data_IF_878534776712
#
_entry.id   IF_878534776712
#
_cell.length_a   1.000
_cell.length_b   1.000
_cell.length_c   1.000
_cell.angle_alpha   90.00
_cell.angle_beta   90.00
_cell.angle_gamma   90.00
#
_symmetry.space_group_name_H-M   'P 1'
#
loop_
_entity.id
_entity.type
_entity.pdbx_description
1 polymer ?
#
# COMPACT_ATOMS: atom_id res chain seq x y z
N UNK A 1 -13.23 -11.52 36.49
CA UNK A 1 -14.00 -11.44 35.47
C UNK A 1 -15.54 -10.06 35.29
N UNK A 2 -15.37 -9.70 36.40
CA UNK A 2 -16.22 -7.99 36.36
C UNK A 2 -15.99 -6.94 36.10
N UNK A 3 -14.30 -6.80 35.60
CA UNK A 3 -14.33 -5.11 35.52
C UNK A 3 -14.28 -4.94 34.25
N UNK A 4 -14.47 -5.90 33.43
CA UNK A 4 -14.10 -5.44 31.90
C UNK A 4 -15.88 -4.74 31.04
N UNK A 5 -16.36 -5.26 31.67
CA UNK A 5 -18.13 -5.14 31.57
C UNK A 5 -18.63 -3.62 31.69
N UNK A 6 -17.64 -3.41 32.77
CA UNK A 6 -18.27 -1.98 33.45
C UNK A 6 -17.51 -0.77 32.68
N UNK A 7 -16.51 -0.92 31.68
CA UNK A 7 -16.17 0.12 30.88
C UNK A 7 -16.71 -0.24 29.30
N UNK A 8 -16.86 -1.01 29.21
CA UNK A 8 -17.91 -0.80 27.66
C UNK A 8 -19.76 -0.40 28.05
N UNK A 9 -19.94 -0.38 29.29
CA UNK A 9 -21.09 -0.61 28.97
C UNK A 9 -21.19 1.12 30.36
N UNK A 10 -20.49 1.39 31.13
CA UNK A 10 -20.97 2.66 32.29
C UNK A 10 -20.65 3.57 31.25
N UNK A 11 -21.47 4.50 30.78
CA UNK A 11 -22.04 5.85 30.23
C UNK A 11 -20.65 6.99 30.87
N UNK A 12 -20.28 7.77 30.03
CA UNK A 12 -19.77 9.07 30.09
C UNK A 12 -20.13 9.23 28.64
N UNK A 13 -20.85 10.52 29.08
CA UNK A 13 -21.44 11.01 27.64
C UNK A 13 -19.93 12.30 27.52
N UNK A 14 -19.24 11.85 27.33
CA UNK A 14 -17.89 12.53 26.57
C UNK A 14 -17.84 12.13 25.10
N UNK A 15 -18.82 12.26 24.29
CA UNK A 15 -18.55 12.39 22.82
C UNK A 15 -17.12 12.74 22.36
N UNK A 16 -16.29 11.39 22.66
CA UNK A 16 -14.66 11.29 22.02
C UNK A 16 -14.81 12.02 20.68
N UNK A 17 -15.06 13.09 20.18
CA UNK A 17 -13.88 13.94 18.93
C UNK A 17 -12.62 13.67 19.25
N UNK A 18 -12.29 12.22 18.24
CA UNK A 18 -11.02 11.66 18.03
C UNK A 18 -10.07 12.84 18.95
N UNK A 19 -8.95 12.29 19.84
CA UNK A 19 -8.57 13.29 20.88
C UNK A 19 -7.35 14.16 19.94
N UNK A 20 -7.48 15.16 19.46
CA UNK A 20 -6.62 15.92 18.85
C UNK A 20 -5.33 15.58 19.18
N UNK A 21 -5.35 15.65 20.42
CA UNK A 21 -3.62 15.89 21.20
C UNK A 21 -3.37 14.19 21.15
N UNK A 22 -3.98 12.66 20.58
CA UNK A 22 -3.59 11.88 20.22
C UNK A 22 -2.74 11.61 18.51
N UNK A 23 -3.57 12.60 18.14
CA UNK A 23 -3.03 12.56 16.61
C UNK A 23 -1.58 13.82 16.45
N UNK A 24 -1.99 14.82 17.17
CA UNK A 24 -0.43 15.20 17.21
C UNK A 24 0.43 14.55 17.87
N UNK A 25 0.29 13.99 19.05
CA UNK A 25 1.44 12.98 19.44
C UNK A 25 2.10 12.31 18.23
N UNK A 26 1.36 11.30 17.40
CA UNK A 26 1.50 10.27 16.46
C UNK A 26 2.30 11.16 15.55
N UNK A 27 1.96 12.37 14.95
CA UNK A 27 2.18 13.33 14.11
C UNK A 27 4.08 13.79 14.11
N UNK A 28 3.90 14.17 15.71
CA UNK A 28 5.37 14.36 16.27
C UNK A 28 6.25 13.37 16.44
N UNK A 29 5.72 12.46 16.69
CA UNK A 29 6.73 10.74 16.54
C UNK A 29 6.86 10.66 15.59
N UNK A 30 6.19 10.66 14.41
CA UNK A 30 6.79 10.10 12.69
C UNK A 30 7.87 11.66 12.19
N UNK A 31 7.92 12.22 13.29
CA UNK A 31 8.64 13.64 12.47
C UNK A 31 10.21 13.60 13.34
N UNK A 32 10.04 12.86 14.56
CA UNK A 32 11.24 12.66 15.32
C UNK A 32 12.61 11.81 14.87
N UNK A 33 13.54 12.31 14.44
CA UNK A 33 14.50 11.81 14.14
C UNK A 33 15.51 10.67 14.53
N UNK A 34 15.29 10.62 16.21
CA UNK A 34 15.42 9.56 16.75
C UNK A 34 15.25 8.26 16.81
N UNK A 35 13.09 8.86 16.90
CA UNK A 35 12.56 7.44 16.68
C UNK A 35 12.92 6.56 15.42
N UNK A 36 13.15 7.46 14.18
CA UNK A 36 13.31 7.12 12.60
C UNK A 36 14.65 6.13 12.54
N UNK A 37 15.57 6.64 13.44
CA UNK A 37 16.74 6.18 13.59
C UNK A 37 16.52 4.90 13.93
N UNK A 38 15.88 4.61 15.58
CA UNK A 38 16.03 3.40 16.37
C UNK A 38 15.13 2.09 15.24
N UNK A 39 14.48 3.02 14.41
CA UNK A 39 13.44 1.48 13.83
C UNK A 39 14.33 1.19 12.76
N UNK A 40 14.92 2.20 12.48
CA UNK A 40 16.40 1.55 11.11
C UNK A 40 17.34 0.67 11.68
N UNK A 41 17.63 1.20 13.09
CA UNK A 41 18.75 0.07 14.12
C UNK A 41 18.45 -0.95 14.04
N UNK A 42 16.81 -1.26 14.23
CA UNK A 42 15.81 -2.20 14.56
C UNK A 42 15.78 -3.07 13.82
N UNK A 43 15.84 -2.63 12.30
CA UNK A 43 15.79 -3.43 11.56
C UNK A 43 16.74 -5.16 11.48
N UNK A 44 16.15 -6.41 11.79
CA UNK A 44 17.21 -7.65 11.38
C UNK A 44 16.07 -8.41 10.81
N UNK A 45 15.92 -8.82 9.76
CA UNK A 45 15.23 -9.49 8.44
C UNK A 45 15.82 -10.91 8.87
N UNK A 46 15.08 -11.83 9.49
CA UNK A 46 15.76 -12.71 9.25
C UNK A 46 15.13 -13.88 7.93
N UNK A 47 15.99 -14.65 7.64
CA UNK A 47 16.09 -15.63 6.56
C UNK A 47 14.83 -16.93 6.99
N UNK A 48 14.18 -16.17 7.49
CA UNK A 48 13.04 -17.27 7.79
C UNK A 48 11.82 -16.97 6.71
N UNK A 49 11.46 -18.08 6.25
CA UNK A 49 10.31 -18.78 5.24
C UNK A 49 9.65 -17.36 4.84
N UNK A 50 9.79 -16.33 3.79
CA UNK A 50 9.66 -15.26 3.19
C UNK A 50 8.07 -15.18 2.98
N UNK A 51 7.37 -14.38 3.91
CA UNK A 51 5.88 -14.40 3.91
C UNK A 51 6.10 -13.45 2.35
N UNK A 52 4.94 -14.72 1.03
CA UNK A 52 4.43 -14.25 0.05
C UNK A 52 3.89 -12.76 -0.25
N UNK A 53 4.44 -11.84 0.05
CA UNK A 53 3.71 -10.33 0.15
C UNK A 53 3.64 -10.11 -1.12
N UNK A 54 3.59 -10.60 -2.15
CA UNK A 54 2.71 -10.15 -3.24
C UNK A 54 1.48 -10.75 -3.36
N UNK A 55 1.29 -11.97 -3.48
CA UNK A 55 0.17 -12.69 -2.66
C UNK A 55 -1.07 -11.95 -2.00
N UNK A 56 -0.05 -11.85 -0.31
CA UNK A 56 -0.86 -10.79 0.49
C UNK A 56 -1.57 -9.67 0.01
N UNK A 57 -0.87 -8.50 -0.86
CA UNK A 57 -1.39 -7.56 -1.51
C UNK A 57 -2.16 -7.77 -2.11
N UNK A 58 -1.97 -8.79 -2.93
CA UNK A 58 -3.54 -8.97 -4.09
C UNK A 58 -4.61 -9.08 -3.57
N UNK A 59 -4.56 -9.78 -1.87
CA UNK A 59 -5.88 -9.90 -1.51
C UNK A 59 -6.30 -8.60 -0.90
N UNK A 60 -5.14 -7.93 0.07
CA UNK A 60 -4.98 -6.36 0.45
C UNK A 60 -6.06 -5.41 -0.08
N UNK A 61 -5.34 -5.43 -1.27
CA UNK A 61 -5.60 -4.69 -2.72
C UNK A 61 -7.14 -4.63 -3.29
N UNK A 62 -7.66 -5.98 -3.57
CA UNK A 62 -8.89 -6.44 -3.69
C UNK A 62 -9.93 -5.81 -2.45
N UNK A 63 -9.72 -6.00 -1.40
CA UNK A 63 -10.50 -5.73 -0.11
C UNK A 63 -10.69 -3.71 0.06
N UNK A 64 -9.60 -3.56 -0.08
CA UNK A 64 -9.68 -1.90 0.20
C UNK A 64 -9.95 -0.96 -1.29
N UNK A 65 -9.98 -1.40 -2.54
CA UNK A 65 -10.56 -1.26 -3.11
C UNK A 65 -12.27 -1.32 -3.49
N UNK A 66 -12.52 -2.79 -2.93
CA UNK A 66 -13.93 -3.12 -2.47
C UNK A 66 -14.79 -2.32 -1.37
N UNK A 67 -13.49 -2.08 -0.33
CA UNK A 67 -14.40 -1.09 0.99
C UNK A 67 -14.63 0.46 0.50
N UNK A 68 -13.35 0.95 -0.11
CA UNK A 68 -13.11 2.45 -0.65
C UNK A 68 -13.86 2.64 -1.40
N UNK A 69 -14.80 1.77 -2.08
CA UNK A 69 -15.98 2.21 -2.83
C UNK A 69 -17.34 1.97 -2.05
N UNK A 70 -17.11 1.41 -1.42
CA UNK A 70 -18.55 1.79 -0.21
C UNK A 70 -18.53 2.66 0.48
N UNK A 71 -17.34 3.01 0.99
CA UNK A 71 -17.42 4.52 1.37
C UNK A 71 -17.60 5.96 0.46
N UNK A 72 -17.36 5.37 -0.84
CA UNK A 72 -17.28 6.70 -1.36
C UNK A 72 -19.00 7.08 -1.98
N UNK A 73 -19.81 5.39 -1.79
CA UNK A 73 -21.07 5.40 -2.16
C UNK A 73 -22.15 6.38 -0.59
N UNK A 74 -21.43 5.34 0.17
CA UNK A 74 -21.88 6.53 1.35
C UNK A 74 -21.49 7.91 1.91
N UNK A 75 -20.65 8.14 1.81
CA UNK A 75 -20.37 10.01 1.27
C UNK A 75 -20.70 10.64 0.43
N UNK A 76 -20.41 10.24 -0.57
CA UNK A 76 -21.27 11.29 -2.15
C UNK A 76 -22.69 10.91 -1.87
N UNK A 77 -23.47 11.63 -1.31
CA UNK A 77 -25.27 11.58 -1.23
C UNK A 77 -25.84 11.57 -2.78
N UNK A 78 -24.82 11.45 -3.59
CA UNK A 78 -25.61 11.59 -5.29
C UNK A 78 -25.21 10.34 -5.65
N UNK A 79 -26.29 9.48 -5.78
CA UNK A 79 -25.88 7.75 -6.80
C UNK A 79 -25.59 8.28 -8.05
N UNK A 80 -24.18 8.52 -8.52
CA UNK A 80 -23.45 8.18 -9.38
C UNK A 80 -23.42 6.41 -9.57
N UNK A 81 -24.28 5.64 -9.93
CA UNK A 81 -23.44 4.64 -10.88
C UNK A 81 -23.05 4.78 -11.66
N UNK A 82 -21.54 5.06 -11.55
CA UNK A 82 -20.55 5.16 -12.24
C UNK A 82 -19.73 3.42 -12.38
N UNK A 83 -20.49 2.36 -12.83
CA UNK A 83 -19.85 0.96 -13.15
C UNK A 83 -18.65 1.54 -13.73
N UNK A 84 -17.61 1.94 -13.01
CA UNK A 84 -16.38 1.40 -13.36
C UNK A 84 -16.39 0.00 -12.46
N UNK A 85 -16.40 -1.21 -13.37
CA UNK A 85 -16.00 -2.43 -12.74
C UNK A 85 -14.86 -2.62 -12.21
N UNK A 86 -14.85 -2.56 -10.54
CA UNK A 86 -13.66 -2.73 -10.26
C UNK A 86 -13.11 -4.32 -10.84
N UNK A 87 -11.58 -3.90 -11.58
CA UNK A 87 -11.17 -5.42 -11.82
C UNK A 87 -9.91 -5.85 -10.84
N UNK A 88 -10.86 -7.34 -10.06
CA UNK A 88 -10.70 -7.58 -8.92
C UNK A 88 -9.13 -9.16 -9.96
N UNK A 89 -7.96 -8.51 -9.35
CA UNK A 89 -6.63 -9.63 -9.36
C UNK A 89 -7.35 -11.40 -8.54
N UNK A 90 -7.35 -12.26 -9.43
CA UNK A 90 -7.23 -13.51 -8.69
C UNK A 90 -6.48 -13.71 -7.97
N UNK A 91 -7.29 -14.06 -6.94
CA UNK A 91 -5.92 -14.87 -5.32
C UNK A 91 -5.10 -15.83 -6.14
N UNK A 92 -3.82 -16.17 -5.79
CA UNK A 92 -3.07 -17.09 -5.98
C UNK A 92 -3.77 -18.17 -5.64
N UNK A 93 -3.57 -19.24 -6.32
CA UNK A 93 -4.26 -20.81 -5.84
C UNK A 93 -3.73 -21.20 -4.96
N UNK A 94 -3.93 -21.85 -3.92
CA UNK A 94 -3.41 -22.55 -2.82
C UNK A 94 -2.97 -21.89 -1.71
N UNK A 95 -2.44 -20.29 -2.37
CA UNK A 95 -1.89 -19.27 -1.13
C UNK A 95 -2.60 -19.37 0.42
N UNK A 96 -2.00 -19.42 1.13
CA UNK A 96 -2.43 -19.13 2.74
C UNK A 96 -1.81 -18.06 3.31
N UNK A 97 -2.81 -17.34 3.41
CA UNK A 97 -2.12 -15.98 4.28
C UNK A 97 -1.34 -16.34 5.38
N UNK A 98 -1.44 -15.61 5.94
CA UNK A 98 0.20 -15.50 7.40
C UNK A 98 -1.27 -15.40 8.62
N UNK A 99 -1.96 -16.02 8.61
CA UNK A 99 -3.46 -15.40 9.92
C UNK A 99 -2.69 -15.00 11.30
N UNK A 100 -1.74 -15.89 11.98
CA UNK A 100 -1.14 -15.16 13.08
C UNK A 100 -0.58 -14.09 13.30
N UNK A 101 0.52 -14.03 11.84
CA UNK A 101 1.19 -13.04 12.24
C UNK A 101 0.15 -11.24 12.05
N UNK A 102 -1.00 -11.64 11.20
CA UNK A 102 -1.99 -10.81 10.93
C UNK A 102 -2.80 -10.32 12.44
N UNK A 103 -3.10 -11.31 13.04
CA UNK A 103 -3.94 -11.17 14.05
C UNK A 103 -3.41 -10.82 15.16
N UNK A 104 -1.64 -11.66 14.69
CA UNK A 104 -0.69 -10.30 15.90
C UNK A 104 -0.65 -8.94 15.78
N UNK A 105 -0.34 -8.59 14.64
CA UNK A 105 -0.77 -6.93 14.13
C UNK A 105 -1.87 -6.56 14.78
N UNK A 106 -3.09 -7.20 14.06
CA UNK A 106 -4.07 -6.82 14.29
C UNK A 106 -4.65 -6.34 16.18
N UNK A 107 -4.38 -7.03 16.53
CA UNK A 107 -4.07 -7.25 18.46
C UNK A 107 -3.25 -6.14 18.58
N UNK A 108 -2.46 -6.10 18.30
CA UNK A 108 -1.35 -4.73 18.79
C UNK A 108 -2.28 -3.57 18.39
N UNK A 109 -2.47 -3.57 16.81
CA UNK A 109 -3.03 -2.26 16.26
C UNK A 109 -4.72 -1.79 17.26
N UNK A 110 -5.33 -2.82 17.85
CA UNK A 110 -6.62 -2.72 18.33
C UNK A 110 -6.62 -2.07 19.95
N UNK A 111 -6.00 -3.39 20.53
CA UNK A 111 -6.57 -3.89 21.83
C UNK A 111 -5.36 -2.71 22.51
N UNK A 112 -3.85 -2.43 22.18
CA UNK A 112 -2.97 -1.83 22.79
C UNK A 112 -3.16 -0.09 22.43
N UNK A 113 -3.87 -0.15 21.35
CA UNK A 113 -3.85 1.48 20.78
C UNK A 113 -5.01 1.90 21.57
N UNK A 114 -5.98 1.65 22.04
CA UNK A 114 -7.33 2.20 22.76
C UNK A 114 -6.70 3.04 24.18
N UNK A 115 -5.67 2.32 24.57
CA UNK A 115 -4.66 3.02 25.86
C UNK A 115 -3.86 3.99 24.93
N UNK A 116 -3.97 5.34 24.97
CA UNK A 116 -3.32 6.58 24.43
C UNK A 116 -2.28 6.91 25.22
N UNK A 117 -1.88 6.48 26.59
CA UNK A 117 -0.60 5.92 27.48
C UNK A 117 0.27 5.92 27.02
N UNK A 118 1.33 6.47 26.78
CA UNK A 118 2.50 5.21 26.04
C UNK A 118 2.59 4.61 24.62
N UNK A 119 1.92 5.86 23.74
CA UNK A 119 1.88 5.60 22.10
C UNK A 119 3.18 5.06 21.48
N UNK A 120 4.09 5.81 22.04
CA UNK A 120 5.78 5.60 21.33
C UNK A 120 6.31 4.38 21.61
N UNK A 121 5.71 4.00 23.30
CA UNK A 121 6.68 2.55 23.67
C UNK A 121 5.48 1.67 22.78
N UNK A 122 4.37 1.79 22.39
CA UNK A 122 3.71 0.53 22.13
C UNK A 122 3.93 0.47 20.36
N UNK A 123 4.07 1.71 20.15
CA UNK A 123 4.56 1.48 18.76
C UNK A 123 6.10 0.58 18.08
N UNK A 124 7.15 1.77 19.32
CA UNK A 124 8.24 0.29 19.00
C UNK A 124 8.29 -0.57 19.56
N UNK A 125 7.43 -1.25 20.06
CA UNK A 125 7.34 -2.81 20.71
C UNK A 125 6.36 -3.28 19.02
N UNK A 126 5.67 -2.67 18.67
CA UNK A 126 5.07 -3.50 17.54
C UNK A 126 6.08 -3.28 16.70
N UNK A 127 7.07 -2.46 16.64
CA UNK A 127 8.03 -2.54 15.01
C UNK A 127 9.14 -3.21 15.42
N UNK A 128 9.38 -3.77 17.15
CA UNK A 128 10.39 -4.25 17.37
C UNK A 128 9.71 -5.86 17.06
N UNK A 129 8.66 -6.40 17.32
CA UNK A 129 7.97 -7.58 16.96
C UNK A 129 8.30 -7.93 15.49
N UNK A 130 7.79 -6.44 14.93
CA UNK A 130 8.00 -7.11 13.25
C UNK A 130 9.50 -7.08 12.70
N UNK A 131 10.38 -6.76 13.98
CA UNK A 131 11.90 -6.17 13.25
C UNK A 131 12.23 -7.50 12.19
N UNK A 132 12.10 -8.56 12.36
CA UNK A 132 12.34 -9.97 11.30
C UNK A 132 11.99 -10.29 10.39
N UNK A 133 10.93 -9.36 9.71
CA UNK A 133 10.21 -9.37 8.20
C UNK A 133 11.15 -8.06 7.47
N UNK A 134 11.03 -8.28 6.09
CA UNK A 134 11.62 -7.10 5.31
C UNK A 134 10.62 -5.83 5.52
N UNK A 135 11.12 -4.73 5.10
CA UNK A 135 10.22 -3.48 4.92
C UNK A 135 8.92 -3.98 4.29
N UNK A 136 8.75 -4.25 3.10
CA UNK A 136 7.92 -4.72 2.75
C UNK A 136 6.46 -5.68 2.81
N UNK A 137 6.99 -6.45 3.57
CA UNK A 137 6.31 -7.44 4.57
C UNK A 137 5.75 -6.64 5.90
N UNK A 138 6.56 -5.92 6.44
CA UNK A 138 6.10 -4.99 7.34
C UNK A 138 5.02 -4.02 7.04
N UNK A 139 4.79 -3.59 5.41
CA UNK A 139 4.21 -2.51 5.53
C UNK A 139 2.98 -3.61 4.97
N UNK A 140 2.58 -4.66 4.16
CA UNK A 140 1.87 -5.32 3.61
C UNK A 140 1.17 -6.34 4.86
N UNK A 141 1.92 -6.33 5.91
CA UNK A 141 1.41 -7.30 7.15
C UNK A 141 0.16 -5.74 7.79
N UNK A 142 0.90 -4.31 7.92
CA UNK A 142 0.31 -3.98 8.77
C UNK A 142 -1.02 -3.28 7.66
N UNK A 143 -0.42 -3.00 6.63
CA UNK A 143 -1.98 -2.83 5.81
C UNK A 143 -2.95 -3.77 5.61
N UNK A 144 -2.39 -5.13 5.85
CA UNK A 144 -3.64 -6.25 5.76
C UNK A 144 -4.66 -6.44 7.20
N UNK A 145 -3.75 -6.25 8.18
CA UNK A 145 -4.46 -5.99 9.08
C UNK A 145 -5.27 -4.64 9.25
N UNK A 146 -4.94 -3.83 8.77
CA UNK A 146 -5.51 -2.21 8.68
C UNK A 146 -7.17 -2.86 8.06
N UNK A 147 -6.70 -3.32 6.81
CA UNK A 147 -8.10 -3.67 5.72
C UNK A 147 -8.99 -4.52 6.19
N UNK A 148 -8.89 -5.34 6.85
CA UNK A 148 -9.65 -6.53 7.58
C UNK A 148 -10.56 -5.84 8.31
N UNK A 149 -9.58 -4.68 9.76
CA UNK A 149 -10.59 -3.97 10.31
C UNK A 149 -11.61 -2.55 9.41
N UNK A 150 -10.92 -2.05 8.60
CA UNK A 150 -11.45 -1.00 7.51
C UNK A 150 -13.02 -1.98 6.85
N UNK A 151 -12.78 -2.91 5.99
CA UNK A 151 -13.60 -3.94 5.38
C UNK A 151 -14.53 -4.31 5.98
N UNK A 152 -14.24 -4.65 7.42
CA UNK A 152 -15.02 -5.49 8.30
C UNK A 152 -16.57 -4.03 8.87
N UNK A 153 -15.98 -2.70 9.13
CA UNK A 153 -16.56 -1.83 9.69
C UNK A 153 -17.29 -1.41 8.36
N UNK A 154 -16.80 -1.18 7.55
CA UNK A 154 -17.91 -0.54 6.31
C UNK A 154 -19.20 -1.88 5.96
N UNK A 155 -18.55 -2.84 5.67
CA UNK A 155 -19.30 -3.76 5.36
C UNK A 155 -20.62 -3.56 6.63
N UNK A 156 -20.54 -3.85 7.52
CA UNK A 156 -21.32 -3.64 8.67
C UNK A 156 -22.37 -2.17 8.54
N UNK A 157 -21.31 -1.18 8.09
CA UNK A 157 -22.45 0.35 8.01
C UNK A 157 -22.88 -0.07 6.99
N UNK A 158 -23.66 -1.11 5.84
CA UNK A 158 -24.21 -1.12 4.53
C UNK A 158 -25.08 -2.32 5.21
N UNK A 159 -25.90 -2.85 5.91
CA UNK A 159 -26.56 -3.80 6.70
C UNK A 159 -27.85 -3.08 6.23
N UNK A 160 -28.37 -4.01 5.29
CA UNK A 160 -29.79 -3.51 4.95
C UNK A 160 -30.83 -3.54 6.42
N UNK A 161 -32.05 -2.73 6.59
CA UNK A 161 -32.71 -2.35 7.67
C UNK A 161 -33.53 -4.32 7.90
N UNK A 162 -33.70 -5.16 6.81
CA UNK A 162 -34.62 -6.50 6.79
C UNK A 162 -33.15 -7.36 7.73
N UNK A 163 -32.12 -6.92 7.64
CA UNK A 163 -30.78 -7.94 7.83
C UNK A 163 -30.75 -7.84 9.55
N UNK A 164 -31.48 -8.61 10.08
CA UNK A 164 -31.58 -8.72 11.56
C UNK A 164 -30.32 -9.28 12.34
N UNK A 165 -29.93 -9.80 11.24
CA UNK A 165 -28.36 -10.93 11.94
C UNK A 165 -27.35 -9.71 12.00
N UNK A 166 -27.43 -9.26 10.93
CA UNK A 166 -26.13 -8.30 10.77
C UNK A 166 -26.66 -6.44 11.38
N UNK A 167 -27.74 -6.52 11.57
CA UNK A 167 -28.29 -5.40 12.95
C UNK A 167 -27.41 -5.64 14.10
N UNK A 168 -27.61 -6.91 14.29
CA UNK A 168 -27.40 -7.06 15.50
C UNK A 168 -25.47 -8.00 16.07
N UNK A 169 -24.98 -7.76 15.00
CA UNK A 169 -23.71 -8.00 14.69
C UNK A 169 -23.01 -6.94 14.83
N UNK A 170 -23.60 -5.47 14.24
CA UNK A 170 -23.16 -4.16 14.33
C UNK A 170 -23.55 -3.37 15.60
N UNK A 171 -24.96 -3.99 16.82
CA UNK A 171 -24.45 -3.55 17.94
C UNK A 171 -24.03 -4.33 18.91
N UNK A 172 -23.62 -5.43 18.53
CA UNK A 172 -22.31 -6.21 19.45
C UNK A 172 -20.92 -5.41 19.18
N UNK A 173 -20.69 -5.18 18.04
CA UNK A 173 -19.80 -4.27 17.50
C UNK A 173 -19.08 -2.69 17.94
N UNK A 174 -20.34 -2.31 18.84
CA UNK A 174 -20.55 -1.25 19.29
C UNK A 174 -20.77 -0.18 17.93
N UNK A 175 -21.15 -0.37 16.73
CA UNK A 175 -21.17 0.71 15.11
C UNK A 175 -22.46 0.52 15.84
N UNK A 176 -22.26 2.19 15.86
CA UNK A 176 -24.25 2.44 15.83
C UNK A 176 -24.73 2.57 14.56
N UNK A 177 -25.95 2.39 14.25
CA UNK A 177 -26.50 2.52 12.92
C UNK A 177 -26.32 3.86 12.49
N UNK A 178 -25.43 3.95 11.19
CA UNK A 178 -25.30 5.13 10.81
C UNK A 178 -26.06 5.87 10.39
N UNK A 179 -26.99 6.37 11.37
CA UNK A 179 -27.81 7.23 10.88
C UNK A 179 -27.02 8.57 11.41
N UNK A 180 -26.39 9.30 9.87
CA UNK A 180 -26.32 10.22 9.28
C UNK A 180 -26.03 11.79 9.98
N UNK A 181 -24.84 11.38 10.67
CA UNK A 181 -24.36 13.25 11.21
C UNK A 181 -23.46 13.26 10.21
N UNK A 182 -24.49 14.81 9.74
CA UNK A 182 -23.37 15.23 8.64
C UNK A 182 -22.03 15.52 8.50
N UNK A 183 -21.45 15.69 9.63
CA UNK A 183 -20.29 16.08 10.20
C UNK A 183 -19.14 14.64 10.09
N UNK A 184 -19.73 13.14 10.35
CA UNK A 184 -19.35 12.61 10.51
C UNK A 184 -18.74 11.73 9.00
N UNK A 185 -19.08 12.06 7.53
CA UNK A 185 -19.46 11.81 6.24
C UNK A 185 -17.90 12.35 6.11
N UNK A 186 -17.64 13.77 6.44
CA UNK A 186 -16.11 14.58 6.36
C UNK A 186 -15.07 13.96 6.57
N UNK A 187 -15.31 13.51 7.85
CA UNK A 187 -14.29 12.64 8.59
C UNK A 187 -13.58 11.39 7.73
N UNK A 188 -14.83 10.70 7.33
CA UNK A 188 -14.73 9.59 6.75
C UNK A 188 -14.12 9.88 4.69
N UNK A 189 -14.72 10.76 4.62
CA UNK A 189 -14.20 11.24 3.07
C UNK A 189 -12.68 11.09 3.35
N UNK A 190 -11.92 12.36 4.15
CA UNK A 190 -10.92 12.50 4.50
C UNK A 190 -9.77 10.63 4.66
N UNK A 191 -10.88 9.69 5.26
CA UNK A 191 -10.06 8.89 5.92
C UNK A 191 -9.77 7.73 4.63
N UNK A 192 -11.04 7.82 3.66
CA UNK A 192 -10.90 6.75 2.69
C UNK A 192 -10.11 7.52 1.52
N UNK A 193 -9.73 8.78 1.58
CA UNK A 193 -8.85 9.10 0.40
C UNK A 193 -7.14 9.02 1.36
N UNK A 194 -7.30 8.77 1.98
CA UNK A 194 -5.87 8.50 2.59
C UNK A 194 -5.55 6.64 2.59
N UNK A 195 -6.42 6.00 3.01
CA UNK A 195 -6.51 4.63 2.75
C UNK A 195 -6.51 4.37 1.39
N UNK A 196 -6.77 5.44 0.49
CA UNK A 196 -6.44 5.42 -1.20
C UNK A 196 -5.01 5.16 -1.68
N UNK A 197 -4.56 6.21 -0.85
CA UNK A 197 -3.00 7.04 -1.16
C UNK A 197 -2.74 5.64 -0.37
N UNK A 198 -2.33 5.23 1.25
CA UNK A 198 -1.53 4.54 1.30
C UNK A 198 -1.79 3.03 0.54
N UNK A 199 -2.43 2.83 0.01
CA UNK A 199 -3.02 1.59 -0.72
C UNK A 199 -1.96 1.41 -2.33
N UNK A 200 -2.04 2.61 -2.38
CA UNK A 200 -0.92 3.03 -3.85
C UNK A 200 0.55 3.44 -3.24
N UNK A 201 0.81 3.78 -2.38
CA UNK A 201 1.89 3.82 -1.70
C UNK A 201 2.79 2.61 -1.56
N UNK A 202 2.00 1.29 -1.33
CA UNK A 202 2.34 0.29 -0.44
C UNK A 202 2.49 -0.22 -1.62
N UNK A 203 1.92 -0.42 -3.11
CA UNK A 203 1.54 -1.31 -3.87
C UNK A 203 3.13 -0.84 -5.15
N UNK A 204 3.46 0.47 -4.93
CA UNK A 204 4.91 0.96 -5.21
C UNK A 204 6.00 0.21 -4.55
N UNK A 205 5.95 0.31 -3.18
CA UNK A 205 6.74 -0.46 -2.51
C UNK A 205 7.53 -1.70 -2.98
N UNK A 206 6.09 -2.44 -3.42
CA UNK A 206 5.78 -4.20 -3.41
C UNK A 206 6.61 -4.32 -4.21
N UNK A 207 6.33 -3.17 -5.47
CA UNK A 207 6.59 -3.84 -6.78
C UNK A 207 8.35 -3.49 -7.52
N UNK A 208 8.90 -2.54 -6.61
CA UNK A 208 10.30 -1.91 -6.58
C UNK A 208 11.31 -2.39 -5.44
N UNK A 209 10.65 -3.45 -4.88
CA UNK A 209 11.44 -4.05 -3.43
C UNK A 209 12.43 -4.87 -3.39
N UNK A 210 12.90 -4.89 -4.79
CA UNK A 210 14.14 -5.79 -5.38
C UNK A 210 15.43 -5.01 -4.94
N UNK A 211 15.33 -3.59 -5.03
CA UNK A 211 16.19 -2.45 -5.40
C UNK A 211 16.28 -1.82 -4.29
N UNK A 212 15.52 -1.84 -3.22
CA UNK A 212 15.00 -1.15 -1.83
C UNK A 212 16.05 -0.52 -1.21
N UNK A 213 17.28 -1.26 -0.63
CA UNK A 213 18.51 -0.23 0.46
C UNK A 213 18.80 0.98 0.00
N UNK A 214 18.31 1.56 -1.12
CA UNK A 214 18.97 2.76 -1.52
C UNK A 214 17.89 4.06 -1.53
N UNK A 215 16.43 3.71 -1.33
CA UNK A 215 15.43 4.42 -1.08
C UNK A 215 15.53 4.94 0.44
N UNK A 216 15.29 4.31 1.23
CA UNK A 216 15.48 4.66 2.84
C UNK A 216 16.65 6.23 2.87
N UNK A 217 17.44 6.25 2.69
CA UNK A 217 18.56 7.26 2.20
C UNK A 217 17.77 8.53 1.02
N UNK A 218 17.64 7.84 0.26
CA UNK A 218 17.06 9.04 -0.74
C UNK A 218 15.62 9.87 -0.35
N UNK A 219 14.68 9.64 0.27
CA UNK A 219 13.27 10.22 0.75
C UNK A 219 13.98 11.62 1.33
N UNK A 220 13.82 12.35 0.59
CA UNK A 220 13.98 13.65 1.49
C UNK A 220 12.78 14.47 1.93
N UNK A 221 11.80 14.00 2.38
CA UNK A 221 10.15 14.17 3.07
C UNK A 221 10.43 15.97 3.46
N UNK A 222 9.64 16.46 2.63
CA UNK A 222 9.97 18.09 2.95
C UNK A 222 9.29 18.39 4.25
N UNK A 223 9.85 19.25 5.07
CA UNK A 223 9.30 19.64 6.67
C UNK A 223 7.88 20.17 6.30
N UNK A 224 6.81 19.25 6.84
CA UNK A 224 5.27 19.64 6.89
C UNK A 224 4.71 20.86 7.13
N UNK A 225 3.85 21.22 6.44
CA UNK A 225 2.64 22.40 7.06
C UNK A 225 2.17 22.38 8.42
N UNK A 226 1.95 23.56 8.95
CA UNK A 226 2.07 23.81 10.04
C UNK A 226 0.82 23.46 10.94
N UNK A 227 -0.19 22.43 10.30
CA UNK A 227 -1.78 21.63 10.73
C UNK A 227 -1.40 20.60 11.56
N UNK A 228 -2.24 20.26 12.77
CA UNK A 228 -2.37 19.75 13.57
C UNK A 228 -3.36 18.59 13.85
N UNK A 229 -4.72 18.55 12.45
CA UNK A 229 -5.53 18.01 12.74
C UNK A 229 -5.38 16.88 11.31
N UNK A 230 -6.72 15.99 11.47
CA UNK A 230 -6.73 14.97 10.20
C UNK A 230 -6.41 15.28 9.19
N UNK A 231 -6.94 16.57 8.53
CA UNK A 231 -6.55 17.19 7.07
C UNK A 231 -5.22 17.24 7.10
N UNK A 232 -4.59 17.16 8.08
CA UNK A 232 -2.69 17.96 8.05
C UNK A 232 -2.06 16.63 8.00
N UNK A 233 -2.77 15.33 8.85
CA UNK A 233 -2.68 14.24 8.27
C UNK A 233 -2.57 13.49 7.23
N UNK A 234 -4.03 13.77 6.52
CA UNK A 234 -3.86 13.28 4.85
C UNK A 234 -2.68 14.04 4.52
N UNK A 235 -2.26 15.31 4.63
CA UNK A 235 -1.60 16.36 3.60
C UNK A 235 -0.87 15.56 3.32
N UNK A 236 -0.10 15.53 4.68
CA UNK A 236 1.26 14.67 4.92
C UNK A 236 1.31 13.26 4.41
N UNK A 237 0.26 12.20 4.31
CA UNK A 237 0.71 10.86 3.89
C UNK A 237 0.70 11.17 2.32
N UNK A 238 0.36 12.65 1.78
CA UNK A 238 0.00 12.71 0.11
C UNK A 238 1.53 12.91 -0.32
N UNK A 239 1.82 13.84 0.14
CA UNK A 239 3.47 14.70 0.24
C UNK A 239 4.32 13.04 0.22
N UNK A 240 4.19 12.20 1.15
CA UNK A 240 5.05 11.12 1.12
C UNK A 240 4.58 10.34 0.14
N UNK A 241 3.56 10.09 -0.70
CA UNK A 241 3.55 9.09 -1.50
C UNK A 241 4.35 10.16 -2.87
N UNK A 242 3.60 11.25 -2.71
CA UNK A 242 4.29 11.88 -4.09
C UNK A 242 6.19 11.68 -3.56
N UNK A 243 6.83 11.94 -2.72
CA UNK A 243 8.16 11.73 -2.75
C UNK A 243 8.43 10.04 -2.94
N UNK A 244 7.29 9.82 -2.91
CA UNK A 244 7.85 7.74 -3.04
C UNK A 244 7.95 7.56 -4.92
N UNK A 245 6.93 8.22 -5.15
CA UNK A 245 6.58 8.02 -6.61
C UNK A 245 7.61 8.59 -7.61
N UNK A 246 7.85 9.96 -7.17
CA UNK A 246 8.93 10.75 -7.84
C UNK A 246 10.14 9.94 -7.40
N UNK A 247 10.48 9.09 -6.40
CA UNK A 247 11.95 8.33 -5.98
C UNK A 247 12.16 6.90 -7.14
N UNK A 248 10.87 6.40 -7.24
CA UNK A 248 10.58 5.46 -7.62
C UNK A 248 10.55 5.39 -9.56
N UNK A 249 10.13 7.09 -10.31
CA UNK A 249 10.47 7.45 -11.55
C UNK A 249 11.39 7.42 -11.57
N UNK A 250 12.14 7.84 -10.70
CA UNK A 250 14.04 8.70 -11.09
C UNK A 250 14.68 7.38 -10.97
N UNK A 251 14.84 6.26 -9.70
CA UNK A 251 15.23 5.12 -9.94
C UNK A 251 15.01 4.33 -11.23
N UNK A 252 14.04 4.08 -11.85
CA UNK A 252 13.51 3.53 -12.94
C UNK A 252 14.32 3.90 -14.22
N UNK A 253 13.78 5.46 -14.35
CA UNK A 253 14.86 6.14 -15.27
C UNK A 253 16.49 5.62 -15.47
N UNK A 254 17.17 5.80 -14.05
CA UNK A 254 18.42 5.38 -14.02
C UNK A 254 18.97 3.84 -14.28
N UNK A 255 17.56 3.06 -13.94
CA UNK A 255 18.07 1.58 -14.43
C UNK A 255 17.57 1.43 -15.49
N UNK A 256 17.44 2.27 -16.88
CA UNK A 256 17.16 1.96 -17.84
C UNK A 256 18.56 2.78 -18.58
N UNK A 257 18.49 4.05 -17.80
CA UNK A 257 19.95 4.33 -18.37
C UNK A 257 21.49 3.75 -18.22
N UNK A 258 21.28 2.66 -16.86
CA UNK A 258 22.53 1.85 -16.70
C UNK A 258 21.90 0.76 -17.36
N UNK A 259 21.20 -0.11 -17.78
CA UNK A 259 20.40 -0.75 -18.90
C UNK A 259 21.42 -0.68 -20.37
N UNK A 260 21.15 0.46 -20.86
CA UNK A 260 21.29 1.25 -22.21
C UNK A 260 23.08 1.62 -22.30
N UNK A 261 23.37 2.11 -21.22
CA UNK A 261 24.76 2.10 -20.89
C UNK A 261 25.62 0.59 -21.22
N UNK A 262 25.32 -0.41 -20.40
CA UNK A 262 25.78 -1.49 -20.38
C UNK A 262 25.44 -2.25 -21.80
N UNK A 263 24.53 -1.85 -22.70
CA UNK A 263 23.97 -2.72 -24.31
C UNK A 263 25.03 -1.69 -25.17
N UNK A 264 25.11 -0.38 -24.85
CA UNK A 264 26.57 -0.33 -25.65
C UNK A 264 27.78 -0.36 -25.70
N UNK A 265 28.05 -0.43 -24.16
CA UNK A 265 29.26 -1.47 -23.98
C UNK A 265 29.54 -2.21 -24.62
N UNK A 266 28.65 -3.29 -24.69
CA UNK A 266 28.64 -4.47 -25.14
C UNK A 266 28.64 -4.49 -27.13
N UNK A 267 28.05 -3.46 -27.25
CA UNK A 267 28.26 -2.83 -28.68
C UNK A 267 29.69 -2.61 -29.23
N UNK A 268 30.24 -2.05 -27.98
CA UNK A 268 31.71 -1.65 -28.22
C UNK A 268 32.70 -2.64 -28.60
N UNK A 269 32.50 -3.84 -27.55
CA UNK A 269 33.45 -5.01 -27.35
C UNK A 269 32.92 -6.37 -28.49
N UNK A 270 31.96 -6.09 -28.86
CA UNK A 270 31.63 -6.93 -29.99
C UNK A 270 32.49 -7.25 -31.13
N UNK A 271 32.87 -8.85 -31.02
CA UNK A 271 33.70 -9.41 -32.08
C UNK A 271 32.70 -9.74 -33.33
N UNK A 272 32.17 -9.71 -33.45
CA UNK A 272 30.89 -10.40 -34.43
C UNK A 272 30.56 -9.29 -35.22
N UNK A 273 30.49 -9.03 -36.32
CA UNK A 273 29.54 -7.95 -36.53
C UNK A 273 27.87 -8.72 -37.36
N UNK A 274 27.94 -9.59 -37.31
CA UNK A 274 26.16 -10.19 -37.14
C UNK A 274 26.29 -9.94 -35.77
N UNK A 275 25.94 -9.71 -34.46
CA UNK A 275 26.07 -9.99 -33.76
C UNK A 275 25.65 -7.83 -33.44
N UNK A 276 26.97 -6.96 -33.71
CA UNK A 276 26.68 -5.37 -33.67
C UNK A 276 25.61 -5.59 -34.36
N UNK A 277 25.27 -5.78 -35.92
CA UNK A 277 24.68 -5.32 -36.71
C UNK A 277 23.03 -6.05 -36.15
N UNK A 278 22.41 -7.02 -35.26
CA UNK A 278 21.76 -7.31 -34.80
C UNK A 278 21.18 -6.43 -33.77
N UNK A 279 22.01 -5.81 -33.11
CA UNK A 279 21.90 -4.54 -31.55
C UNK A 279 21.91 -3.58 -32.26
N UNK A 280 22.07 -2.99 -33.07
CA UNK A 280 21.64 -1.97 -33.95
C UNK A 280 20.78 -2.15 -34.49
N UNK A 281 20.11 -3.02 -35.15
CA UNK A 281 18.51 -2.97 -35.64
C UNK A 281 17.45 -3.12 -34.35
N UNK A 282 17.89 -3.88 -33.23
CA UNK A 282 17.04 -4.65 -32.06
C UNK A 282 16.86 -3.19 -31.06
N UNK A 283 16.92 -2.19 -30.67
CA UNK A 283 17.17 -1.15 -30.07
C UNK A 283 15.79 -1.30 -28.82
N UNK A 284 15.38 -2.42 -28.64
CA UNK A 284 14.22 -3.00 -27.65
C UNK A 284 14.59 -4.40 -27.45
N UNK A 285 13.80 -5.06 -26.16
CA UNK A 285 13.82 -6.25 -26.04
C UNK A 285 12.72 -6.97 -26.85
N UNK A 286 11.70 -6.55 -27.73
CA UNK A 286 10.96 -6.57 -28.63
C UNK A 286 11.26 -6.27 -30.29
N UNK A 287 11.34 -6.96 -31.07
CA UNK A 287 11.85 -7.16 -32.21
C UNK A 287 10.16 -5.71 -33.03
N UNK A 288 10.77 -5.12 -33.65
CA UNK A 288 9.73 -4.58 -34.37
C UNK A 288 9.60 -5.42 -35.58
N UNK A 289 8.01 -6.12 -36.07
CA UNK A 289 7.95 -6.45 -37.26
C UNK A 289 8.53 -5.43 -38.30
N UNK A 290 9.46 -6.28 -38.96
CA UNK A 290 9.89 -5.81 -40.51
C UNK A 290 8.80 -6.17 -41.53
N UNK A 291 8.70 -5.05 -42.33
CA UNK A 291 7.58 -5.36 -43.51
C UNK A 291 8.25 -5.31 -45.05
N UNK A 292 7.84 -6.08 -45.25
CA UNK A 292 8.87 -5.92 -46.91
C UNK A 292 7.58 -5.34 -47.82
N UNK A 293 7.90 -4.31 -48.31
CA UNK A 293 6.84 -3.39 -49.27
C UNK A 293 5.50 -3.14 -48.71
N UNK A 294 4.88 -2.92 -49.70
CA UNK A 294 3.37 -2.32 -49.96
C UNK A 294 2.15 -3.88 -49.48
N UNK A 295 2.80 -5.33 -48.94
CA UNK A 295 1.87 -5.70 -48.93
C UNK A 295 2.35 -6.61 -47.34
N UNK A 296 2.70 -5.46 -46.34
CA UNK A 296 2.57 -5.82 -44.99
C UNK A 296 2.81 -7.11 -44.66
N UNK A 297 3.71 -8.06 -45.39
CA UNK A 297 4.28 -8.88 -45.04
C UNK A 297 5.42 -9.14 -43.76
N UNK A 298 4.88 -9.85 -42.76
CA UNK A 298 6.02 -9.72 -41.36
C UNK A 298 7.39 -10.69 -41.88
N UNK A 299 8.43 -10.33 -41.52
CA UNK A 299 9.92 -11.45 -41.85
C UNK A 299 10.43 -11.07 -40.73
N UNK A 300 10.25 -12.44 -40.12
CA UNK A 300 11.35 -12.84 -38.48
C UNK A 300 12.59 -13.19 -39.12
N UNK A 301 13.30 -13.26 -40.31
CA UNK A 301 14.95 -12.84 -40.48
C UNK A 301 15.23 -12.57 -41.49
N UNK A 302 16.10 -11.92 -41.87
CA UNK A 302 16.78 -11.51 -43.05
C UNK A 302 17.58 -12.99 -42.73
N UNK A 303 17.53 -13.66 -43.90
CA UNK A 303 18.33 -14.36 -44.47
C UNK A 303 19.22 -14.43 -45.62
N UNK A 304 20.52 -14.52 -45.55
CA UNK A 304 21.14 -13.51 -46.83
C UNK A 304 20.91 -14.66 -47.55
N UNK A 305 20.89 -14.48 -49.17
CA UNK A 305 20.56 -15.57 -50.37
C UNK A 305 22.05 -16.00 -50.54
N UNK A 306 22.26 -17.23 -51.25
CA UNK A 306 23.33 -17.67 -51.64
C UNK A 306 24.28 -16.89 -52.14
N UNK A 307 25.62 -16.79 -51.98
CA UNK A 307 26.69 -16.15 -53.13
C UNK A 307 26.74 -17.11 -54.34
N UNK A 308 26.32 -16.09 -55.27
CA UNK A 308 26.55 -15.97 -56.59
C UNK A 308 27.89 -15.97 -56.97
N UNK A 309 28.84 -17.71 -57.31
CA UNK A 309 29.76 -17.32 -57.80
C UNK A 309 30.02 -16.53 -58.59
#
# INVERSE_FOLDING_TARGET
MAGIITRIFGGSERSKKVDTNTLKSLLGMMEDQVFNKEMLDTHAPHDNGDIDAHSLFVLVENTLKGTTRIVDCVVSSKGSSSENQVEYKPAKDGFAPPLEAIVEVTCQLTCKALDTKNMREKLVTLFHELSGYSWVVKAVLTLSSFSIYYADFWRLAQVEPSDKFGESVAILKGLPVITKPVDATKVFGVLNEMTKTILEMTGCIEQESKDVPELSTAIDIPPASKGKDLPAFARKVNMIDHAIRRQFEYFKQKKEEIREHQRLQRLFNATDNVELIKALIHTKDEPQPLYLGSKKTTVLTLRCGPRIH
#
